data_IF_774961008851
#
_entry.id   IF_774961008851
#
_cell.length_a   1.000
_cell.length_b   1.000
_cell.length_c   1.000
_cell.angle_alpha   90.00
_cell.angle_beta   90.00
_cell.angle_gamma   90.00
#
_symmetry.space_group_name_H-M   'P 1'
#
loop_
_entity.id
_entity.type
_entity.pdbx_description
1 polymer ?
#
# COMPACT_ATOMS: atom_id res chain seq x y z
N UNK A 1 -20.33 -80.10 12.19
CA UNK A 1 -19.56 -79.15 12.44
C UNK A 1 -18.03 -78.87 12.39
N UNK A 2 -17.38 -79.09 10.79
CA UNK A 2 -17.63 -78.42 9.79
C UNK A 2 -18.06 -77.30 9.02
N UNK A 3 -16.32 -76.76 8.70
CA UNK A 3 -16.43 -75.55 7.67
C UNK A 3 -15.15 -74.44 8.10
N UNK A 4 -14.25 -74.87 7.40
CA UNK A 4 -13.58 -74.30 5.97
C UNK A 4 -13.05 -72.78 6.36
N UNK A 5 -11.99 -72.46 5.82
CA UNK A 5 -11.09 -72.82 5.10
C UNK A 5 -9.80 -72.12 5.50
N UNK A 6 -8.75 -73.27 5.72
CA UNK A 6 -7.29 -72.80 4.83
C UNK A 6 -7.80 -73.03 3.37
N UNK A 7 -7.04 -71.91 2.67
CA UNK A 7 -6.90 -71.92 1.18
C UNK A 7 -7.36 -70.53 0.55
N UNK A 8 -6.60 -69.13 0.54
CA UNK A 8 -7.17 -68.68 -0.61
C UNK A 8 -5.72 -67.68 -0.87
N UNK A 9 -3.94 -68.31 -0.03
CA UNK A 9 -3.24 -67.65 -0.59
C UNK A 9 -1.91 -68.24 -1.78
N UNK A 10 -3.14 -67.81 -2.62
CA UNK A 10 -2.59 -68.04 -4.10
C UNK A 10 -3.10 -67.58 -5.12
N UNK A 11 -2.33 -66.58 -6.01
CA UNK A 11 -2.56 -66.30 -7.69
C UNK A 11 -3.89 -65.14 -7.60
N UNK A 12 -3.86 -64.19 -8.44
CA UNK A 12 -2.89 -63.66 -9.55
C UNK A 12 -3.64 -62.43 -9.75
N UNK A 13 -2.84 -61.16 -9.63
CA UNK A 13 -1.99 -60.77 -10.90
C UNK A 13 -3.33 -59.97 -11.86
N UNK A 14 -3.64 -58.94 -12.19
CA UNK A 14 -3.92 -58.18 -13.16
C UNK A 14 -4.05 -56.60 -12.53
N UNK A 15 -3.15 -55.48 -12.96
CA UNK A 15 -3.38 -54.44 -13.76
C UNK A 15 -4.39 -53.36 -13.35
N UNK A 16 -3.94 -52.32 -12.99
CA UNK A 16 -4.74 -51.21 -13.28
C UNK A 16 -3.73 -49.56 -12.36
N UNK A 17 -4.28 -48.46 -12.99
CA UNK A 17 -2.89 -47.99 -13.53
C UNK A 17 -1.95 -46.98 -13.08
N UNK A 18 -0.75 -46.64 -13.63
CA UNK A 18 -0.18 -45.18 -13.19
C UNK A 18 -0.82 -44.16 -12.79
N UNK A 19 -1.29 -43.57 -11.82
CA UNK A 19 -1.21 -42.54 -11.47
C UNK A 19 -0.14 -41.52 -11.52
N UNK A 20 0.54 -41.09 -12.29
CA UNK A 20 1.72 -40.10 -12.07
C UNK A 20 2.10 -39.38 -10.50
N UNK A 21 2.77 -39.62 -10.23
CA UNK A 21 3.41 -38.17 -9.53
C UNK A 21 3.30 -37.19 -10.20
N UNK A 22 2.45 -35.97 -9.53
CA UNK A 22 2.21 -34.94 -10.52
C UNK A 22 3.61 -33.78 -9.88
N UNK A 23 4.22 -33.87 -10.69
CA UNK A 23 6.15 -32.89 -9.88
C UNK A 23 5.40 -31.58 -9.70
N UNK A 24 5.54 -31.19 -8.01
CA UNK A 24 5.17 -30.44 -8.02
C UNK A 24 6.45 -29.27 -9.09
N UNK A 25 5.56 -28.50 -9.75
CA UNK A 25 6.58 -27.69 -10.30
C UNK A 25 6.47 -26.13 -9.63
N UNK A 26 7.61 -25.58 -9.10
CA UNK A 26 8.85 -24.77 -9.45
C UNK A 26 8.32 -23.30 -9.35
N UNK A 27 7.00 -23.44 -8.67
CA UNK A 27 6.21 -21.51 -8.66
C UNK A 27 7.10 -20.90 -7.05
N UNK A 28 7.73 -21.58 -6.60
CA UNK A 28 8.41 -20.90 -5.56
C UNK A 28 10.07 -20.34 -6.11
N UNK A 29 10.40 -20.61 -7.31
CA UNK A 29 12.02 -20.17 -7.58
C UNK A 29 11.55 -18.81 -8.55
N UNK A 30 10.82 -18.00 -9.34
CA UNK A 30 10.20 -17.05 -9.98
C UNK A 30 10.35 -15.81 -8.67
N UNK A 31 9.80 -16.23 -7.87
CA UNK A 31 9.13 -15.03 -6.37
C UNK A 31 10.37 -14.59 -5.87
N UNK A 32 11.49 -15.56 -5.46
CA UNK A 32 12.59 -15.01 -4.79
C UNK A 32 13.78 -14.82 -5.73
N UNK A 33 14.18 -14.79 -6.67
CA UNK A 33 14.37 -14.32 -8.09
C UNK A 33 14.45 -12.74 -8.44
N UNK A 34 13.07 -12.39 -8.35
CA UNK A 34 12.30 -11.17 -8.66
C UNK A 34 12.42 -10.40 -7.27
N UNK A 35 12.48 -11.33 -6.18
CA UNK A 35 12.71 -10.01 -5.30
C UNK A 35 14.34 -9.58 -4.51
N UNK A 36 15.65 -10.55 -4.97
CA UNK A 36 16.73 -10.33 -5.13
C UNK A 36 17.06 -8.97 -6.43
N UNK A 37 16.50 -8.84 -7.23
CA UNK A 37 16.64 -7.54 -8.10
C UNK A 37 15.80 -6.39 -7.69
N UNK A 38 14.88 -6.52 -7.27
CA UNK A 38 14.04 -5.28 -6.24
C UNK A 38 14.67 -4.74 -5.37
N UNK A 39 15.41 -5.28 -4.43
CA UNK A 39 16.43 -4.78 -3.86
C UNK A 39 17.64 -4.30 -3.94
N UNK A 40 17.95 -5.08 -5.15
CA UNK A 40 19.56 -4.14 -6.18
C UNK A 40 18.83 -2.69 -6.22
N UNK A 41 17.84 -2.87 -7.35
CA UNK A 41 17.30 -1.67 -7.58
C UNK A 41 17.19 -0.48 -7.25
N UNK A 42 16.44 -0.85 -5.28
CA UNK A 42 15.99 0.07 -4.71
C UNK A 42 17.67 0.48 -3.78
N UNK A 43 18.83 -0.54 -3.30
CA UNK A 43 19.55 0.04 -3.01
C UNK A 43 20.61 1.30 -4.30
N UNK A 44 20.47 0.98 -5.37
CA UNK A 44 20.52 1.66 -6.50
C UNK A 44 19.83 3.03 -6.08
N UNK A 45 18.99 3.41 -6.50
CA UNK A 45 18.33 4.75 -6.17
C UNK A 45 18.37 5.44 -5.30
N UNK A 46 18.63 4.54 -3.90
CA UNK A 46 18.84 5.27 -2.35
C UNK A 46 19.71 5.63 -2.88
N UNK A 47 21.33 4.97 -3.73
CA UNK A 47 22.68 5.77 -3.25
C UNK A 47 22.00 6.73 -4.46
N UNK A 48 22.03 6.66 -5.43
CA UNK A 48 21.50 7.49 -6.62
C UNK A 48 20.88 9.02 -5.73
N UNK A 49 19.95 9.12 -5.31
CA UNK A 49 19.54 9.86 -4.39
C UNK A 49 19.80 10.28 -3.63
N UNK A 50 20.78 10.07 -2.71
CA UNK A 50 21.80 10.47 -1.69
C UNK A 50 23.03 11.27 -2.57
N UNK A 51 23.47 10.35 -3.27
CA UNK A 51 24.59 11.22 -4.19
C UNK A 51 24.03 11.96 -5.04
N UNK A 52 22.67 13.04 -5.58
CA UNK A 52 22.34 13.83 -6.25
C UNK A 52 21.79 15.06 -5.27
N UNK A 53 21.55 14.56 -4.35
CA UNK A 53 21.60 15.29 -2.71
C UNK A 53 22.45 16.03 -2.53
N UNK A 54 23.97 15.28 -2.25
CA UNK A 54 24.95 15.27 -1.85
C UNK A 54 25.68 16.76 -2.68
N UNK A 55 25.52 16.34 -4.32
CA UNK A 55 26.65 16.86 -5.33
C UNK A 55 25.28 18.76 -5.31
N UNK A 56 23.96 18.17 -5.04
CA UNK A 56 23.22 19.59 -4.75
C UNK A 56 23.54 20.72 -3.91
N UNK A 57 23.93 19.71 -2.16
CA UNK A 57 24.69 20.92 -1.09
C UNK A 57 25.95 21.03 -1.81
N UNK A 58 26.90 20.39 -2.48
CA UNK A 58 28.06 21.19 -2.46
C UNK A 58 28.03 22.76 -3.65
N UNK A 59 26.92 21.96 -4.55
CA UNK A 59 27.09 23.10 -6.24
C UNK A 59 25.96 23.96 -5.68
N UNK A 60 25.06 23.70 -5.43
CA UNK A 60 23.74 24.80 -4.98
C UNK A 60 23.08 24.61 -3.77
N UNK A 61 24.33 25.00 -2.55
CA UNK A 61 23.75 25.10 -1.40
C UNK A 61 22.50 25.43 -0.84
N UNK A 62 22.03 27.03 -1.71
CA UNK A 62 20.50 27.66 -1.46
C UNK A 62 19.74 26.67 -1.28
N UNK A 63 19.53 26.03 -2.75
CA UNK A 63 18.59 25.01 -3.16
C UNK A 63 18.56 24.10 -1.72
N UNK A 64 19.48 23.18 -1.61
CA UNK A 64 19.94 22.14 -0.92
C UNK A 64 19.37 22.45 0.42
N UNK A 65 19.53 24.08 1.27
CA UNK A 65 18.93 24.10 2.21
C UNK A 65 17.42 24.29 2.25
N UNK A 66 16.85 24.83 1.21
CA UNK A 66 15.56 25.37 0.67
C UNK A 66 14.55 24.21 1.16
N UNK A 67 15.14 22.94 0.47
CA UNK A 67 14.67 21.61 0.47
C UNK A 67 14.76 21.10 1.94
N UNK A 68 16.21 21.01 2.62
CA UNK A 68 15.35 20.72 4.12
C UNK A 68 14.32 21.23 5.29
N UNK A 69 14.83 22.50 4.71
CA UNK A 69 13.88 23.70 5.78
C UNK A 69 12.72 23.32 5.38
N UNK A 70 12.22 23.67 4.10
CA UNK A 70 10.67 23.09 3.40
C UNK A 70 10.18 22.41 3.62
N UNK A 71 11.25 21.03 3.83
CA UNK A 71 10.17 20.16 3.89
C UNK A 71 10.79 19.28 5.41
N UNK A 72 11.03 20.02 5.93
CA UNK A 72 10.85 19.75 7.84
C UNK A 72 9.73 19.04 8.50
N UNK A 73 8.66 19.25 7.95
CA UNK A 73 7.16 18.94 8.74
C UNK A 73 7.12 16.97 8.38
N UNK A 74 7.59 16.94 7.07
CA UNK A 74 7.66 15.42 6.25
C UNK A 74 9.27 15.05 7.07
N UNK A 75 10.21 15.86 7.12
CA UNK A 75 11.06 15.45 7.89
C UNK A 75 10.89 14.54 9.19
N UNK A 76 10.08 15.91 10.13
CA UNK A 76 9.55 15.54 11.49
C UNK A 76 8.71 14.14 11.99
N UNK A 77 7.83 14.14 10.52
CA UNK A 77 6.97 12.46 10.67
C UNK A 77 7.91 11.73 10.05
N UNK A 78 9.04 11.74 9.57
CA UNK A 78 9.59 10.53 8.88
C UNK A 78 10.56 10.06 10.26
N UNK A 79 11.32 10.68 10.90
CA UNK A 79 11.59 10.19 12.57
C UNK A 79 10.47 9.76 13.75
N UNK A 80 9.47 10.63 13.72
CA UNK A 80 8.55 10.76 15.00
C UNK A 80 7.36 9.78 14.86
N UNK A 81 6.92 9.49 13.56
CA UNK A 81 5.94 8.26 13.54
C UNK A 81 5.87 7.27 13.50
N UNK A 82 5.02 6.55 14.40
CA UNK A 82 5.50 5.05 15.04
C UNK A 82 4.25 4.23 15.01
N UNK A 83 4.14 3.08 14.30
CA UNK A 83 3.17 2.10 14.32
C UNK A 83 2.59 1.36 13.10
N UNK A 84 1.47 0.86 13.05
CA UNK A 84 1.06 -0.20 11.94
C UNK A 84 0.61 0.78 10.65
N UNK A 85 0.07 1.88 10.77
CA UNK A 85 -0.09 3.09 9.95
C UNK A 85 0.63 3.78 9.40
N UNK A 86 2.10 3.70 9.41
CA UNK A 86 3.32 4.70 9.37
C UNK A 86 3.43 5.02 8.07
N UNK A 87 3.32 3.85 6.89
CA UNK A 87 3.67 4.33 5.43
C UNK A 87 2.32 4.79 4.99
N UNK A 88 1.45 4.45 4.87
CA UNK A 88 0.61 5.58 4.30
C UNK A 88 0.78 7.15 5.15
N UNK A 89 0.54 7.16 6.26
CA UNK A 89 0.60 8.67 6.80
C UNK A 89 1.36 9.05 6.14
N UNK A 90 2.86 8.50 6.31
CA UNK A 90 4.01 9.16 5.74
C UNK A 90 3.95 9.66 4.29
N UNK A 91 3.25 8.87 3.39
CA UNK A 91 2.96 8.96 1.98
C UNK A 91 2.52 10.40 2.56
N UNK A 92 1.08 10.28 2.50
CA UNK A 92 0.09 11.49 2.30
C UNK A 92 0.85 12.91 3.34
N UNK A 93 1.78 12.94 4.02
CA UNK A 93 1.91 13.97 4.98
C UNK A 93 3.38 14.20 3.88
N UNK A 94 3.56 13.62 3.37
CA UNK A 94 4.96 14.24 2.10
C UNK A 94 4.47 14.89 1.16
N UNK A 95 3.25 13.79 0.91
CA UNK A 95 2.86 14.25 -0.72
C UNK A 95 2.07 16.00 -0.50
N UNK A 96 1.56 15.96 0.37
CA UNK A 96 0.81 17.59 1.22
C UNK A 96 1.92 18.73 1.34
N UNK A 97 2.75 18.15 1.74
CA UNK A 97 4.24 18.80 2.24
C UNK A 97 5.32 19.48 0.88
N UNK A 98 5.43 18.71 0.09
CA UNK A 98 5.86 18.58 -1.13
C UNK A 98 5.07 19.19 -1.94
N UNK A 99 3.43 19.16 -2.43
CA UNK A 99 2.78 20.14 -3.09
C UNK A 99 2.55 21.89 -2.38
N UNK A 100 2.58 21.68 -0.99
CA UNK A 100 2.93 23.24 -0.62
C UNK A 100 4.07 23.72 -0.76
N UNK A 101 5.37 23.23 -0.87
CA UNK A 101 6.94 23.77 -0.85
C UNK A 101 6.68 24.30 -2.27
N UNK A 102 6.06 23.06 -3.26
CA UNK A 102 6.82 23.10 -4.98
C UNK A 102 7.02 24.90 -5.83
N UNK A 103 6.06 25.55 -4.95
CA UNK A 103 5.68 26.68 -5.83
C UNK A 103 7.20 27.68 -5.07
N UNK A 104 7.50 27.69 -3.75
CA UNK A 104 8.36 28.15 -3.76
C UNK A 104 9.85 27.24 -4.15
N UNK A 105 10.01 26.05 -4.48
CA UNK A 105 11.35 25.29 -5.02
C UNK A 105 11.02 26.30 -6.72
N UNK A 106 10.11 26.17 -7.34
CA UNK A 106 10.11 26.78 -8.59
C UNK A 106 10.39 27.84 -8.59
N UNK A 107 10.21 28.64 -7.59
CA UNK A 107 10.49 30.27 -7.84
C UNK A 107 11.89 30.22 -7.89
N UNK A 108 12.71 29.73 -6.45
CA UNK A 108 14.06 29.52 -6.00
C UNK A 108 15.00 29.11 -7.50
N UNK A 109 14.61 28.58 -8.45
CA UNK A 109 15.29 27.59 -9.64
C UNK A 109 15.07 29.01 -10.95
N UNK A 110 14.24 29.52 -10.80
CA UNK A 110 13.79 30.65 -11.90
C UNK A 110 14.49 31.91 -11.14
N UNK A 111 15.20 32.05 -9.61
CA UNK A 111 15.53 32.95 -9.30
C UNK A 111 16.90 33.82 -10.10
N UNK A 112 16.92 35.02 -10.41
CA UNK A 112 18.22 35.66 -10.20
C UNK A 112 19.83 35.30 -9.38
N UNK A 113 18.85 36.19 -8.27
CA UNK A 113 19.62 36.15 -7.08
C UNK A 113 18.99 35.40 -5.98
N UNK A 114 19.51 33.83 -6.12
CA UNK A 114 19.12 32.89 -5.39
C UNK A 114 19.29 32.66 -3.55
N UNK A 115 20.89 33.59 -3.61
CA UNK A 115 20.71 34.14 -1.83
C UNK A 115 19.88 34.85 -1.33
N UNK A 116 19.71 36.14 -2.09
CA UNK A 116 18.40 37.03 -1.50
C UNK A 116 16.92 36.48 -1.51
N UNK A 117 16.97 35.98 -2.35
CA UNK A 117 15.89 35.12 -2.71
C UNK A 117 15.47 34.11 -1.92
N UNK A 118 16.61 33.27 -1.57
CA UNK A 118 16.29 32.09 -0.26
C UNK A 118 15.86 32.64 1.18
N UNK A 119 16.88 34.00 0.97
CA UNK A 119 16.30 34.59 2.57
C UNK A 119 15.40 35.30 2.78
N UNK A 120 14.89 35.89 1.77
CA UNK A 120 13.21 36.65 1.39
C UNK A 120 12.31 35.38 2.11
N UNK A 121 12.38 34.51 1.29
CA UNK A 121 11.37 32.61 1.60
C UNK A 121 11.53 32.65 3.40
N UNK A 122 12.94 32.09 3.94
CA UNK A 122 12.66 31.78 4.67
C UNK A 122 12.51 32.87 6.30
N UNK A 123 12.24 33.80 5.90
CA UNK A 123 11.92 35.03 6.66
C UNK A 123 10.44 35.31 6.80
N UNK A 124 9.62 34.84 5.58
CA UNK A 124 8.20 35.02 5.16
C UNK A 124 7.41 34.10 5.74
N UNK A 125 6.70 34.86 6.62
CA UNK A 125 5.76 34.25 7.26
C UNK A 125 4.96 33.28 6.65
N UNK A 126 4.65 34.27 5.17
CA UNK A 126 3.27 33.72 4.51
C UNK A 126 3.96 31.97 3.68
N UNK A 127 5.12 31.49 3.24
CA UNK A 127 5.88 30.37 3.06
C UNK A 127 5.75 29.49 4.23
N UNK A 128 5.64 29.93 5.84
CA UNK A 128 5.39 28.61 6.26
C UNK A 128 4.26 28.49 6.63
N UNK A 129 3.18 29.53 6.60
CA UNK A 129 1.92 29.42 6.27
C UNK A 129 1.34 28.30 5.40
N UNK A 130 1.90 28.46 4.05
CA UNK A 130 1.86 27.15 3.22
C UNK A 130 2.37 26.27 3.24
N UNK A 131 3.58 26.32 3.87
CA UNK A 131 3.90 24.50 4.08
C UNK A 131 3.67 24.30 4.98
N UNK A 132 3.32 24.59 6.18
CA UNK A 132 2.78 24.04 7.68
C UNK A 132 0.98 23.67 7.26
N UNK A 133 0.68 24.55 6.46
CA UNK A 133 -0.77 24.79 6.00
C UNK A 133 -1.32 23.53 5.22
N UNK A 134 -0.71 23.47 4.17
CA UNK A 134 -1.06 22.13 3.34
C UNK A 134 -0.62 20.89 3.87
N UNK A 135 0.89 20.56 4.86
CA UNK A 135 0.96 19.64 5.39
C UNK A 135 -0.21 19.02 6.31
N UNK A 136 -0.93 20.37 7.43
CA UNK A 136 -1.64 19.96 8.22
C UNK A 136 -2.87 19.46 8.12
N UNK A 137 -3.48 20.06 6.23
CA UNK A 137 -4.60 19.62 6.14
C UNK A 137 -4.36 18.39 5.17
N UNK A 138 -2.88 17.94 5.19
CA UNK A 138 -2.60 16.05 4.80
C UNK A 138 -2.92 15.59 6.02
N UNK A 139 -2.61 15.74 7.33
CA UNK A 139 -3.18 15.49 8.63
C UNK A 139 -4.32 15.10 8.63
N UNK A 140 -5.21 15.97 8.25
CA UNK A 140 -6.63 16.26 9.12
C UNK A 140 -7.49 15.30 7.77
N UNK A 141 -6.62 14.80 6.56
CA UNK A 141 -7.45 14.01 5.75
C UNK A 141 -7.41 12.62 6.54
N UNK A 142 -5.72 12.37 6.72
CA UNK A 142 -5.73 11.35 7.65
C UNK A 142 -6.64 11.00 9.01
N UNK A 143 -7.37 11.97 9.61
CA UNK A 143 -8.34 11.92 10.40
C UNK A 143 -9.23 12.11 10.10
N UNK A 144 -9.94 12.93 8.53
CA UNK A 144 -11.41 12.30 7.97
C UNK A 144 -11.53 11.29 7.54
N UNK A 145 -10.52 10.59 7.04
CA UNK A 145 -10.75 9.49 5.91
C UNK A 145 -11.44 8.01 6.63
N UNK A 146 -11.15 7.61 7.55
CA UNK A 146 -11.69 6.67 8.15
C UNK A 146 -13.42 6.59 8.59
N UNK A 147 -13.47 7.84 8.81
CA UNK A 147 -15.20 8.45 8.75
C UNK A 147 -16.02 8.60 7.34
N UNK A 148 -14.71 8.70 6.35
CA UNK A 148 -15.78 9.18 4.76
C UNK A 148 -15.45 7.50 4.13
N UNK A 149 -14.30 6.66 4.87
CA UNK A 149 -14.26 5.28 4.38
C UNK A 149 -15.63 4.81 4.83
N UNK A 150 -16.06 4.77 5.96
CA UNK A 150 -17.26 4.16 6.81
C UNK A 150 -18.14 4.31 6.17
N UNK A 151 -18.70 5.90 5.98
CA UNK A 151 -20.19 5.93 4.85
C UNK A 151 -19.65 5.00 3.47
N UNK A 152 -18.75 5.58 2.84
CA UNK A 152 -18.88 4.87 1.59
C UNK A 152 -19.16 3.23 1.81
N UNK A 153 -18.14 2.84 2.60
CA UNK A 153 -18.53 1.09 3.16
C UNK A 153 -19.79 0.92 3.31
N UNK A 154 -20.66 1.11 3.94
CA UNK A 154 -22.19 1.16 4.50
C UNK A 154 -22.73 1.29 3.71
N UNK A 155 -22.88 2.63 2.87
CA UNK A 155 -23.91 2.52 1.54
C UNK A 155 -23.53 1.66 0.21
N UNK A 156 -21.61 0.79 0.03
CA UNK A 156 -21.49 -0.61 -0.37
C UNK A 156 -22.33 -1.40 0.04
N UNK A 157 -22.58 -1.87 1.34
CA UNK A 157 -23.00 -3.11 1.70
C UNK A 157 -24.23 -3.17 1.80
N UNK A 158 -24.99 -1.91 1.69
CA UNK A 158 -26.76 -1.91 1.78
C UNK A 158 -26.74 -2.37 0.21
N UNK A 159 -26.52 -2.22 -0.64
CA UNK A 159 -26.18 -2.88 -1.96
C UNK A 159 -26.26 -4.22 -2.23
N UNK A 160 -24.94 -4.67 -1.28
CA UNK A 160 -24.69 -5.84 -1.09
C UNK A 160 -25.74 -6.73 -0.50
N UNK A 161 -26.66 -6.36 0.32
CA UNK A 161 -27.33 -7.01 1.41
C UNK A 161 -28.87 -6.82 0.71
N UNK A 162 -28.98 -5.86 -0.10
CA UNK A 162 -30.17 -5.99 -1.55
C UNK A 162 -30.19 -7.18 -2.22
N UNK A 163 -28.58 -6.94 -2.41
CA UNK A 163 -28.55 -8.11 -4.14
C UNK A 163 -28.50 -9.63 -2.92
N UNK A 164 -28.20 -9.62 -1.87
CA UNK A 164 -28.32 -11.05 -1.34
C UNK A 164 -29.81 -11.76 -1.19
N UNK A 165 -30.81 -10.49 -0.07
CA UNK A 165 -32.07 -10.75 -0.71
C UNK A 165 -32.78 -11.02 -1.96
N UNK A 166 -32.31 -10.28 -2.68
CA UNK A 166 -33.18 -10.51 -4.27
C UNK A 166 -32.87 -12.08 -4.57
N UNK A 167 -31.81 -12.50 -4.59
CA UNK A 167 -31.14 -13.81 -4.49
C UNK A 167 -31.45 -14.62 -3.37
N UNK A 168 -32.42 -14.99 -2.60
CA UNK A 168 -32.71 -15.31 -1.33
C UNK A 168 -34.37 -15.85 -2.30
N UNK A 169 -34.87 -14.42 -2.10
CA UNK A 169 -36.33 -14.35 -2.66
C UNK A 169 -36.35 -15.05 -3.91
N UNK A 170 -35.50 -15.01 -4.79
CA UNK A 170 -35.52 -15.96 -6.06
C UNK A 170 -35.37 -17.23 -5.60
N UNK A 171 -34.72 -18.03 -4.85
CA UNK A 171 -34.63 -19.37 -4.77
C UNK A 171 -35.83 -19.41 -3.68
N UNK A 172 -36.19 -19.17 -3.13
CA UNK A 172 -37.78 -18.88 -2.37
C UNK A 172 -38.73 -19.37 -2.85
N UNK A 173 -38.86 -18.59 -4.13
CA UNK A 173 -39.85 -18.69 -5.24
C UNK A 173 -39.23 -19.95 -6.18
N UNK A 174 -38.38 -20.23 -6.77
CA UNK A 174 -38.50 -21.51 -7.15
C UNK A 174 -38.35 -22.80 -6.74
N UNK A 175 -37.80 -22.88 -5.47
CA UNK A 175 -38.08 -24.49 -4.11
C UNK A 175 -38.28 -24.21 -3.06
N UNK A 176 -39.70 -22.77 -3.08
CA UNK A 176 -40.65 -23.09 -1.67
C UNK A 176 -39.78 -22.48 -0.29
N UNK A 177 -40.41 -22.16 0.67
CA UNK A 177 -40.31 -21.36 2.03
C UNK A 177 -39.13 -22.54 2.47
N UNK A 178 -39.27 -23.89 2.29
CA UNK A 178 -38.28 -24.50 2.84
C UNK A 178 -36.90 -24.37 2.93
N UNK A 179 -36.41 -24.16 2.24
CA UNK A 179 -34.54 -23.01 1.92
C UNK A 179 -34.56 -22.06 2.59
N UNK A 180 -34.90 -21.10 3.46
CA UNK A 180 -34.88 -20.18 4.26
C UNK A 180 -34.22 -20.41 5.74
N UNK A 181 -35.20 -21.71 6.17
CA UNK A 181 -34.82 -22.80 7.44
C UNK A 181 -33.56 -23.19 7.54
N UNK A 182 -32.52 -23.47 6.74
CA UNK A 182 -31.02 -24.28 6.50
C UNK A 182 -30.38 -23.11 6.50
N UNK A 183 -30.70 -21.60 6.89
CA UNK A 183 -29.20 -20.93 6.56
C UNK A 183 -29.02 -20.82 8.21
N UNK A 184 -27.39 -20.35 8.59
CA UNK A 184 -27.69 -20.53 10.03
C UNK A 184 -27.81 -18.83 9.90
N UNK A 185 -28.41 -19.64 11.28
CA UNK A 185 -28.71 -17.55 12.15
C UNK A 185 -27.87 -16.86 12.81
#
# INVERSE_FOLDING_TARGET
>A
MIMAKKAAKKQAGRSSPSTAAVPATGRGGKKAARAGNARGLRHLLLFAGYAAFGALLLFEPTMAALIVVGLAPSLVALFFDHGAFRRPRLITLCCFNLAGFLPYFARLLSAHDRVGEFFSMITDIYVWAVIYGTTALGAGLLWIGPFLAAIVLQALNDERIKEVEKRQLALVKEWGPEVKEAGPA
#
